data_IF_923280147021
#
_entry.id   IF_923280147021
#
_cell.length_a   1.000
_cell.length_b   1.000
_cell.length_c   1.000
_cell.angle_alpha   90.00
_cell.angle_beta   90.00
_cell.angle_gamma   90.00
#
_symmetry.space_group_name_H-M   'P 1'
#
loop_
_entity.id
_entity.type
_entity.pdbx_description
1 polymer ?
#
# COMPACT_ATOMS: atom_id res chain seq x y z
N UNK A 1 -34.32 25.96 15.78
CA UNK A 1 -33.59 24.95 16.64
C UNK A 1 -34.43 23.88 17.84
N UNK A 2 -34.72 23.24 18.03
CA UNK A 2 -35.69 22.70 19.12
C UNK A 2 -35.17 22.95 20.69
N UNK A 3 -33.62 23.43 21.03
CA UNK A 3 -33.02 24.75 22.21
C UNK A 3 -33.89 25.79 22.39
N UNK A 4 -34.09 26.40 20.94
CA UNK A 4 -34.66 27.69 21.02
C UNK A 4 -36.28 28.07 21.46
N UNK A 5 -37.12 27.07 21.08
CA UNK A 5 -38.17 26.14 21.32
C UNK A 5 -38.32 26.14 22.61
N UNK A 6 -37.58 24.88 23.29
CA UNK A 6 -37.56 24.68 25.05
C UNK A 6 -37.34 26.33 26.00
N UNK A 7 -36.33 27.10 25.29
CA UNK A 7 -36.04 28.52 26.28
C UNK A 7 -37.46 29.58 25.87
N UNK A 8 -37.94 29.18 24.46
CA UNK A 8 -39.57 30.14 24.61
C UNK A 8 -40.11 29.55 25.78
N UNK A 9 -40.12 28.46 25.63
CA UNK A 9 -41.60 27.43 26.52
C UNK A 9 -41.31 27.90 27.99
N UNK A 10 -39.81 28.00 28.38
CA UNK A 10 -39.11 27.76 29.74
C UNK A 10 -38.08 28.63 29.50
N UNK A 11 -38.32 29.95 29.46
CA UNK A 11 -37.06 30.93 29.61
C UNK A 11 -36.19 30.55 30.64
N UNK A 12 -36.24 29.77 31.91
CA UNK A 12 -35.51 29.44 32.96
C UNK A 12 -34.49 28.52 32.88
N UNK A 13 -34.91 27.85 31.79
CA UNK A 13 -34.59 26.06 31.86
C UNK A 13 -32.59 26.60 31.65
N UNK A 14 -31.69 26.10 32.43
CA UNK A 14 -30.76 26.80 32.57
C UNK A 14 -29.64 25.57 32.06
N UNK A 15 -30.12 24.53 31.84
CA UNK A 15 -29.48 23.52 31.15
C UNK A 15 -29.15 23.64 29.59
N UNK A 16 -30.45 24.53 29.15
CA UNK A 16 -30.90 24.24 27.65
C UNK A 16 -30.13 25.78 27.55
N UNK A 17 -29.82 27.08 27.68
CA UNK A 17 -29.09 28.09 27.98
C UNK A 17 -28.19 27.65 28.21
N UNK A 18 -27.39 26.98 28.88
CA UNK A 18 -26.00 26.59 28.79
C UNK A 18 -25.66 26.05 27.63
N UNK A 19 -26.26 24.87 27.10
CA UNK A 19 -25.76 24.00 25.86
C UNK A 19 -26.10 25.08 24.19
N UNK A 20 -26.64 26.01 24.63
CA UNK A 20 -27.27 26.89 23.47
C UNK A 20 -26.05 28.09 23.46
N UNK A 21 -25.63 28.54 24.64
CA UNK A 21 -24.41 29.29 24.81
C UNK A 21 -23.08 29.00 24.35
N UNK A 22 -22.74 27.22 24.66
CA UNK A 22 -21.52 26.95 24.39
C UNK A 22 -21.65 26.06 22.82
N UNK A 23 -22.91 25.76 22.42
CA UNK A 23 -22.75 25.77 20.51
C UNK A 23 -22.35 26.79 19.96
N UNK A 24 -23.02 28.01 20.25
CA UNK A 24 -22.65 29.39 19.83
C UNK A 24 -21.42 29.29 19.90
N UNK A 25 -20.59 29.14 21.28
CA UNK A 25 -18.99 29.64 20.82
C UNK A 25 -18.35 28.22 20.12
N UNK A 26 -18.71 27.45 19.86
CA UNK A 26 -18.41 26.15 19.57
C UNK A 26 -18.43 26.59 17.66
N UNK A 27 -19.78 26.72 17.39
CA UNK A 27 -19.91 27.54 15.99
C UNK A 27 -18.79 28.84 15.66
N UNK A 28 -19.05 29.62 16.64
CA UNK A 28 -18.00 30.74 16.45
C UNK A 28 -16.48 30.28 16.28
N UNK A 29 -15.50 29.13 17.13
CA UNK A 29 -14.67 28.92 17.10
C UNK A 29 -14.18 28.00 15.88
N UNK A 30 -15.08 27.25 15.26
CA UNK A 30 -15.37 26.67 14.07
C UNK A 30 -14.91 27.41 12.75
N UNK A 31 -15.93 28.55 13.17
CA UNK A 31 -15.37 29.93 12.27
C UNK A 31 -14.44 30.74 11.86
N UNK A 32 -13.84 30.77 13.37
CA UNK A 32 -12.67 31.17 13.18
C UNK A 32 -11.58 30.48 12.61
N UNK A 33 -11.61 29.37 13.00
CA UNK A 33 -10.54 28.03 12.10
C UNK A 33 -10.98 28.38 10.53
N UNK A 34 -12.45 28.70 10.26
CA UNK A 34 -12.21 28.36 9.17
C UNK A 34 -12.06 29.62 7.78
N UNK A 35 -11.59 30.56 8.50
CA UNK A 35 -11.16 31.80 8.57
C UNK A 35 -9.49 31.79 8.87
N UNK A 36 -9.33 31.36 9.77
CA UNK A 36 -7.71 31.09 9.64
C UNK A 36 -6.86 30.26 8.60
N UNK A 37 -8.04 29.24 8.26
CA UNK A 37 -7.55 28.56 7.13
C UNK A 37 -7.36 28.97 5.80
N UNK A 38 -8.26 29.73 5.65
CA UNK A 38 -8.70 30.24 4.42
C UNK A 38 -7.40 31.75 3.70
N UNK A 39 -7.03 32.07 5.08
CA UNK A 39 -5.68 32.97 5.38
C UNK A 39 -4.74 32.28 5.46
N UNK A 40 -4.82 30.85 5.03
CA UNK A 40 -3.66 29.55 5.42
C UNK A 40 -2.88 30.00 6.18
N UNK A 41 -3.26 30.16 7.65
CA UNK A 41 -2.93 29.95 8.99
C UNK A 41 -3.54 29.13 9.35
N UNK A 42 -2.67 27.55 9.06
CA UNK A 42 -2.89 26.24 9.37
C UNK A 42 -3.02 26.12 10.86
N UNK A 43 -1.65 26.49 11.10
CA UNK A 43 -1.30 25.97 12.79
C UNK A 43 -2.60 27.33 13.62
N UNK A 44 -2.82 27.97 13.23
CA UNK A 44 -4.14 28.78 14.08
C UNK A 44 -5.94 28.14 13.91
N UNK A 45 -5.44 27.63 12.52
CA UNK A 45 -6.60 27.09 12.25
C UNK A 45 -6.96 25.89 12.85
N UNK A 46 -5.77 24.81 13.15
CA UNK A 46 -5.94 23.35 14.10
C UNK A 46 -6.23 23.96 15.64
N UNK A 47 -5.45 25.01 16.09
CA UNK A 47 -5.84 25.44 17.09
C UNK A 47 -7.57 25.42 17.69
N UNK A 48 -8.08 26.51 16.64
CA UNK A 48 -9.04 27.10 16.77
C UNK A 48 -10.34 25.84 16.52
N UNK A 49 -9.79 24.78 15.99
CA UNK A 49 -10.41 23.81 15.43
C UNK A 49 -10.94 22.56 16.70
N UNK A 50 -9.58 22.68 17.38
CA UNK A 50 -9.30 21.78 18.95
C UNK A 50 -9.82 22.26 19.59
N UNK A 51 -9.93 23.57 19.96
CA UNK A 51 -10.58 24.47 21.23
C UNK A 51 -11.99 24.38 20.98
N UNK A 52 -12.49 23.91 19.59
CA UNK A 52 -14.15 23.59 19.28
C UNK A 52 -14.02 22.15 19.59
N UNK A 53 -13.71 21.12 19.02
CA UNK A 53 -13.95 19.68 19.84
C UNK A 53 -13.91 19.61 21.32
N UNK A 54 -13.21 20.05 22.48
CA UNK A 54 -12.88 20.53 23.42
C UNK A 54 -14.58 21.05 24.26
N UNK A 55 -14.92 21.45 23.60
CA UNK A 55 -16.11 22.62 24.17
C UNK A 55 -17.08 22.14 24.39
N UNK A 56 -17.18 20.90 23.19
CA UNK A 56 -18.78 20.20 23.32
C UNK A 56 -18.98 19.77 24.11
N UNK A 57 -20.55 20.02 24.74
CA UNK A 57 -20.92 19.97 26.54
C UNK A 57 -22.22 19.18 25.98
N UNK A 58 -22.15 18.36 24.26
CA UNK A 58 -23.46 17.99 23.89
C UNK A 58 -23.49 16.37 23.99
N UNK A 59 -24.26 15.32 24.00
CA UNK A 59 -24.36 13.89 23.81
C UNK A 59 -23.33 13.64 22.69
N UNK A 60 -22.84 12.56 22.57
CA UNK A 60 -21.91 11.94 21.86
C UNK A 60 -23.02 12.06 19.95
N UNK A 61 -24.00 11.42 20.27
CA UNK A 61 -24.67 10.85 19.30
C UNK A 61 -25.68 12.28 18.51
N UNK A 62 -25.80 13.72 19.40
CA UNK A 62 -26.10 14.75 18.40
C UNK A 62 -25.40 16.11 18.15
N UNK A 63 -24.10 15.52 18.72
CA UNK A 63 -23.26 16.31 17.82
C UNK A 63 -22.55 15.49 16.91
N UNK A 64 -22.33 14.32 16.85
CA UNK A 64 -21.48 13.48 16.10
C UNK A 64 -21.43 13.83 14.94
N UNK A 65 -22.26 14.40 13.77
CA UNK A 65 -21.84 14.79 12.60
C UNK A 65 -21.73 16.50 12.45
N UNK A 66 -21.47 17.14 13.66
CA UNK A 66 -20.79 18.50 13.64
C UNK A 66 -19.22 18.48 14.44
N UNK A 67 -19.19 17.62 15.05
CA UNK A 67 -17.97 17.06 15.32
C UNK A 67 -16.96 16.23 14.30
N UNK A 68 -17.60 15.30 13.46
CA UNK A 68 -17.13 15.01 12.20
C UNK A 68 -16.44 16.10 11.30
N UNK A 69 -17.14 17.37 11.05
CA UNK A 69 -17.04 18.19 10.21
C UNK A 69 -15.98 19.23 10.97
N UNK A 70 -15.79 19.19 11.92
CA UNK A 70 -14.58 19.94 13.05
C UNK A 70 -13.17 19.22 12.81
N UNK A 71 -13.71 17.96 12.92
CA UNK A 71 -11.92 16.66 12.83
C UNK A 71 -11.43 17.01 11.55
N UNK A 72 -13.11 16.80 10.37
CA UNK A 72 -11.99 16.83 8.98
C UNK A 72 -11.96 18.42 8.33
N UNK A 73 -11.95 18.97 9.62
CA UNK A 73 -11.37 20.47 8.60
C UNK A 73 -10.00 20.67 9.24
N UNK A 74 -9.88 20.29 10.63
CA UNK A 74 -8.50 19.78 11.31
C UNK A 74 -7.77 19.12 10.43
N UNK A 75 -8.43 18.07 9.87
CA UNK A 75 -7.51 16.95 9.06
C UNK A 75 -7.10 17.73 7.69
N UNK A 76 -7.98 18.72 7.57
CA UNK A 76 -7.28 19.63 5.92
C UNK A 76 -6.24 20.56 6.59
N UNK A 77 -6.14 21.24 7.40
CA UNK A 77 -5.25 21.84 7.91
C UNK A 77 -3.92 20.93 8.02
N UNK A 78 -3.87 19.49 9.07
CA UNK A 78 -2.62 18.72 9.13
C UNK A 78 -2.52 18.36 7.59
N UNK A 79 -3.32 18.38 6.70
CA UNK A 79 -2.84 17.87 5.27
C UNK A 79 -2.14 18.93 4.73
N UNK A 80 -2.22 20.44 4.42
CA UNK A 80 -1.83 21.30 4.26
C UNK A 80 -0.18 21.36 5.22
N UNK A 81 -0.59 21.13 6.23
CA UNK A 81 1.36 21.27 6.77
C UNK A 81 2.16 19.62 6.19
N UNK A 82 1.55 18.71 5.58
CA UNK A 82 1.76 17.27 5.37
C UNK A 82 2.32 16.50 7.00
N UNK A 83 0.89 16.76 7.78
CA UNK A 83 1.13 15.68 9.05
C UNK A 83 0.44 14.75 8.43
N UNK A 84 1.11 13.61 7.73
CA UNK A 84 -0.32 12.66 7.39
C UNK A 84 -0.65 11.71 7.86
N UNK A 85 -0.26 11.54 9.51
CA UNK A 85 -0.39 10.52 9.82
C UNK A 85 -1.79 11.08 11.40
N UNK A 86 -1.88 12.67 11.51
CA UNK A 86 -2.87 13.15 11.87
C UNK A 86 -3.92 13.22 11.16
N UNK A 87 -3.62 13.41 10.24
CA UNK A 87 -4.78 13.67 8.91
C UNK A 87 -5.76 12.05 9.40
N UNK A 88 -4.64 10.88 9.68
CA UNK A 88 -5.64 9.45 9.08
C UNK A 88 -6.23 9.09 10.63
N UNK A 89 -5.47 9.90 12.24
CA UNK A 89 -6.15 9.89 12.94
C UNK A 89 -7.88 11.19 13.26
N UNK A 90 -7.50 11.95 12.96
CA UNK A 90 -8.43 13.17 12.40
C UNK A 90 -9.97 12.42 11.85
N UNK A 91 -9.30 11.48 10.64
CA UNK A 91 -10.26 11.14 9.70
C UNK A 91 -11.12 10.01 10.37
N UNK A 92 -10.31 9.13 10.80
CA UNK A 92 -10.76 7.84 11.32
C UNK A 92 -11.72 8.12 12.37
N UNK A 93 -11.68 9.26 13.34
CA UNK A 93 -12.26 10.10 14.45
C UNK A 93 -13.48 10.27 14.03
N UNK A 94 -13.42 11.32 12.99
CA UNK A 94 -14.60 11.29 11.87
C UNK A 94 -15.58 10.87 11.38
N UNK A 95 -15.00 9.39 10.54
CA UNK A 95 -15.74 8.52 10.19
C UNK A 95 -16.20 7.11 11.36
N UNK A 96 -16.13 7.44 12.31
CA UNK A 96 -16.64 6.35 13.88
C UNK A 96 -17.70 7.30 13.94
N UNK A 97 -17.64 8.66 14.10
CA UNK A 97 -18.82 9.32 14.43
C UNK A 97 -20.09 9.58 13.01
N UNK A 98 -19.74 9.91 11.71
CA UNK A 98 -20.06 9.50 10.92
C UNK A 98 -19.69 8.70 9.81
N UNK A 99 -20.40 7.77 9.69
CA UNK A 99 -19.65 7.18 8.79
C UNK A 99 -20.49 6.61 7.23
N UNK A 100 -21.11 7.77 7.14
CA UNK A 100 -21.41 8.15 5.72
C UNK A 100 -20.51 9.35 5.18
N UNK A 101 -19.90 9.77 5.97
CA UNK A 101 -19.06 10.94 5.70
C UNK A 101 -17.77 10.76 4.50
N UNK A 102 -18.49 10.29 3.61
CA UNK A 102 -17.52 10.41 2.24
C UNK A 102 -16.35 11.14 2.11
N UNK A 103 -16.07 12.30 2.54
CA UNK A 103 -15.52 13.17 2.64
C UNK A 103 -13.95 13.25 2.81
N UNK A 104 -13.90 12.34 4.30
CA UNK A 104 -13.19 11.70 5.66
C UNK A 104 -12.40 10.84 5.02
N UNK A 105 -13.83 9.41 4.18
CA UNK A 105 -13.06 8.12 3.35
C UNK A 105 -11.74 9.15 2.34
N UNK A 106 -12.07 9.91 1.52
CA UNK A 106 -11.58 10.39 0.24
C UNK A 106 -10.30 10.68 1.36
N UNK A 107 -10.14 11.60 2.14
CA UNK A 107 -9.02 12.45 2.38
C UNK A 107 -7.96 11.27 3.35
N UNK A 108 -8.72 10.08 4.13
CA UNK A 108 -7.58 9.43 4.57
C UNK A 108 -6.89 8.28 3.86
N UNK A 109 -8.13 8.30 2.72
CA UNK A 109 -6.90 7.37 1.47
C UNK A 109 -6.07 8.11 0.92
N UNK A 110 -6.29 9.49 0.34
CA UNK A 110 -5.10 10.40 -0.29
C UNK A 110 -3.87 10.20 1.06
N UNK A 111 -4.05 10.21 1.95
CA UNK A 111 -3.20 10.82 2.93
C UNK A 111 -1.95 9.15 2.54
N UNK A 112 -2.66 8.48 3.26
CA UNK A 112 -2.56 6.88 3.44
C UNK A 112 -1.72 6.95 1.86
N UNK A 113 -2.39 6.96 0.46
CA UNK A 113 -0.85 6.89 -0.48
C UNK A 113 0.01 7.69 -0.61
N UNK A 114 0.07 9.09 0.10
CA UNK A 114 1.49 9.69 0.79
C UNK A 114 2.10 9.14 1.18
N UNK A 115 2.08 8.76 2.60
CA UNK A 115 2.68 7.96 3.24
C UNK A 115 3.29 6.40 2.67
N UNK A 116 2.58 6.04 1.54
CA UNK A 116 2.95 4.47 1.24
C UNK A 116 3.00 3.74 1.55
N UNK A 117 3.24 2.50 1.10
CA UNK A 117 3.23 1.29 1.54
C UNK A 117 2.20 0.19 1.24
N UNK A 118 2.43 -1.22 1.72
CA UNK A 118 1.75 -2.08 1.04
C UNK A 118 0.50 -2.15 1.66
N UNK A 119 0.62 -1.84 2.61
CA UNK A 119 -0.59 -1.89 3.96
C UNK A 119 -1.58 -0.90 3.44
N UNK A 120 -0.92 0.45 3.42
CA UNK A 120 -1.55 1.67 3.38
C UNK A 120 -2.48 1.68 2.20
N UNK A 121 -1.91 1.30 1.02
CA UNK A 121 -2.18 1.47 0.02
C UNK A 121 -3.52 0.60 -0.15
N UNK A 122 -3.63 -0.89 0.26
CA UNK A 122 -4.55 -1.88 0.64
C UNK A 122 -6.29 -0.88 1.84
N UNK A 123 -5.26 -0.36 2.63
CA UNK A 123 -6.25 0.77 3.74
C UNK A 123 -6.74 1.31 2.62
N UNK A 124 -6.06 2.42 1.56
CA UNK A 124 -6.53 3.73 0.66
C UNK A 124 -7.17 3.04 0.29
N UNK A 125 -7.38 1.81 -0.99
CA UNK A 125 -8.11 1.27 -1.85
C UNK A 125 -9.73 0.96 -1.19
N UNK A 126 -9.40 0.23 0.00
CA UNK A 126 -10.71 0.03 0.63
C UNK A 126 -11.79 1.34 0.88
N UNK A 127 -11.24 2.69 1.71
CA UNK A 127 -11.72 3.91 1.80
C UNK A 127 -12.21 4.31 0.41
N UNK A 128 -11.70 4.14 -0.91
CA UNK A 128 -12.52 4.60 -1.87
C UNK A 128 -13.59 3.67 -2.30
N UNK A 129 -13.32 2.56 -2.29
CA UNK A 129 -14.67 1.75 -2.33
C UNK A 129 -15.61 1.85 -1.61
N UNK A 130 -15.58 2.33 -0.08
CA UNK A 130 -16.21 2.81 0.74
C UNK A 130 -16.93 3.72 0.59
N UNK A 131 -16.39 4.90 0.21
CA UNK A 131 -16.64 6.02 -0.97
C UNK A 131 -17.34 6.27 -2.00
N UNK A 132 -17.50 5.39 -2.59
CA UNK A 132 -17.82 4.79 -4.02
C UNK A 132 -19.33 4.57 -3.61
N UNK A 133 -19.76 3.62 -2.76
CA UNK A 133 -20.69 3.22 -2.12
C UNK A 133 -21.53 4.12 -1.37
N UNK A 134 -21.18 4.84 -1.05
CA UNK A 134 -21.20 6.22 -0.64
C UNK A 134 -21.86 7.48 -1.58
N UNK A 135 -21.39 7.68 -2.45
CA UNK A 135 -21.42 8.36 -3.65
C UNK A 135 -22.66 8.44 -4.24
N UNK A 136 -23.61 10.06 -4.55
CA UNK A 136 -24.95 10.70 -4.43
C UNK A 136 -25.01 10.48 -6.15
N UNK A 137 -24.07 11.10 -6.80
CA UNK A 137 -24.01 11.62 -8.16
C UNK A 137 -22.78 10.79 -8.95
N UNK A 138 -23.34 10.85 -10.28
CA UNK A 138 -22.34 9.83 -11.36
C UNK A 138 -20.85 10.64 -11.17
N UNK A 139 -20.69 12.26 -11.40
CA UNK A 139 -19.97 12.71 -11.06
C UNK A 139 -18.97 12.17 -10.05
N UNK A 140 -19.29 12.05 -8.85
CA UNK A 140 -18.75 11.79 -7.82
C UNK A 140 -17.86 10.29 -7.40
N UNK A 141 -18.85 9.79 -8.02
CA UNK A 141 -18.60 8.02 -8.60
C UNK A 141 -17.33 7.90 -9.57
N UNK A 142 -17.58 8.88 -10.91
CA UNK A 142 -16.34 8.71 -11.74
C UNK A 142 -15.06 9.49 -10.93
N UNK A 143 -14.83 10.59 -10.04
CA UNK A 143 -13.90 11.47 -9.58
C UNK A 143 -13.26 9.81 -8.58
N UNK A 144 -14.14 8.99 -7.80
CA UNK A 144 -13.57 8.10 -6.71
C UNK A 144 -12.97 7.10 -7.72
N UNK A 145 -13.64 6.44 -8.87
CA UNK A 145 -13.26 5.25 -9.93
C UNK A 145 -11.70 5.55 -10.21
N UNK A 146 -11.66 7.05 -10.36
CA UNK A 146 -10.09 7.63 -10.76
C UNK A 146 -9.13 7.45 -10.14
N UNK A 147 -9.21 7.72 -8.89
CA UNK A 147 -8.86 7.18 -7.42
C UNK A 147 -8.54 6.27 -7.06
N UNK A 148 -9.07 4.89 -7.21
CA UNK A 148 -9.67 3.54 -7.22
C UNK A 148 -7.89 3.23 -8.24
N UNK A 149 -8.60 3.12 -9.22
CA UNK A 149 -7.44 2.93 -10.50
C UNK A 149 -6.04 3.41 -9.83
N UNK A 150 -6.01 4.84 -9.78
CA UNK A 150 -4.34 5.43 -8.97
C UNK A 150 -4.40 4.62 -8.10
N UNK A 151 -4.77 4.28 -6.85
CA UNK A 151 -4.91 4.10 -5.74
C UNK A 151 -4.44 2.28 -6.12
N UNK A 152 -5.08 1.65 -6.74
CA UNK A 152 -4.72 0.09 -6.99
C UNK A 152 -2.87 0.19 -7.55
N UNK A 153 -2.77 0.69 -9.16
CA UNK A 153 -1.68 0.97 -9.53
C UNK A 153 -0.07 1.34 -8.64
N UNK A 154 -0.82 2.34 -7.24
CA UNK A 154 0.12 2.43 -6.42
C UNK A 154 0.43 1.01 -5.44
N UNK A 155 -0.95 0.24 -5.19
CA UNK A 155 -0.54 -0.87 -4.01
C UNK A 155 -0.07 -2.10 -5.63
N UNK A 156 0.07 -2.35 -6.50
CA UNK A 156 0.59 -3.16 -7.52
C UNK A 156 2.06 -2.52 -7.24
N UNK A 157 2.06 -1.21 -7.76
CA UNK A 157 4.11 -1.18 -6.96
C UNK A 157 4.74 -1.54 -6.42
N UNK A 158 3.46 -1.10 -4.84
CA UNK A 158 4.55 -1.30 -3.44
C UNK A 158 4.51 -3.03 -2.99
N UNK A 159 3.67 -3.67 -4.02
CA UNK A 159 3.89 -5.35 -3.83
C UNK A 159 4.46 -5.76 -4.58
N UNK A 160 5.37 -5.13 -5.73
CA UNK A 160 6.38 -5.66 -6.93
C UNK A 160 7.30 -6.25 -5.92
N UNK A 161 7.19 -7.25 -6.26
CA UNK A 161 8.79 -7.99 -5.28
C UNK A 161 10.05 -7.57 -6.16
N UNK A 162 10.69 -6.89 -5.06
CA UNK A 162 12.39 -6.60 -5.03
C UNK A 162 13.14 -7.65 -5.12
N UNK A 163 13.99 -7.92 -6.97
CA UNK A 163 14.25 -9.25 -7.27
C UNK A 163 15.93 -8.47 -6.47
N UNK A 164 16.55 -7.83 -6.35
CA UNK A 164 17.29 -7.36 -5.90
C UNK A 164 17.72 -7.99 -4.82
N UNK A 165 16.56 -7.47 -4.00
CA UNK A 165 16.69 -8.19 -2.15
C UNK A 165 16.36 -9.49 -2.52
N UNK A 166 15.67 -9.74 -3.42
CA UNK A 166 15.07 -11.45 -3.62
C UNK A 166 16.65 -12.22 -3.80
N UNK A 167 17.38 -12.02 -4.45
CA UNK A 167 18.77 -12.18 -4.90
C UNK A 167 19.17 -11.57 -3.73
N UNK A 168 19.60 -10.59 -3.25
CA UNK A 168 20.71 -10.19 -2.00
C UNK A 168 21.56 -9.69 -2.77
N UNK A 169 21.50 -9.01 -4.05
CA UNK A 169 22.74 -8.63 -4.61
C UNK A 169 22.12 -6.90 -4.52
N UNK A 170 22.94 -5.98 -5.14
CA UNK A 170 23.01 -3.91 -5.36
C UNK A 170 22.39 -4.18 -6.73
N UNK A 171 21.71 -2.91 -6.69
CA UNK A 171 21.68 -2.43 -8.11
C UNK A 171 22.71 -2.90 -9.27
N UNK A 172 23.53 -1.99 -8.95
CA UNK A 172 24.83 -2.04 -9.93
C UNK A 172 25.49 -3.56 -9.82
N UNK A 173 25.31 -4.53 -9.07
CA UNK A 173 25.51 -5.79 -9.18
C UNK A 173 26.23 -6.37 -10.55
N UNK A 174 27.59 -7.10 -10.66
CA UNK A 174 27.08 -7.16 -11.87
C UNK A 174 26.99 -9.28 -12.27
N UNK A 175 27.05 -9.41 -13.73
CA UNK A 175 26.04 -10.69 -14.00
C UNK A 175 26.72 -11.99 -13.21
N UNK A 176 28.02 -11.50 -13.14
CA UNK A 176 28.88 -12.55 -12.73
C UNK A 176 27.98 -12.74 -10.86
N UNK A 177 27.78 -11.81 -10.43
CA UNK A 177 27.30 -11.68 -8.70
C UNK A 177 26.04 -12.00 -8.64
N UNK A 178 25.19 -11.71 -9.84
CA UNK A 178 23.87 -12.14 -9.75
C UNK A 178 23.69 -13.79 -9.79
N UNK A 179 24.72 -14.41 -10.92
CA UNK A 179 24.91 -15.72 -11.12
C UNK A 179 25.12 -16.44 -9.89
N UNK A 180 26.30 -15.84 -9.14
CA UNK A 180 27.19 -16.59 -7.55
C UNK A 180 25.97 -16.51 -6.69
N UNK A 181 24.69 -15.40 -6.57
CA UNK A 181 24.15 -15.31 -5.35
C UNK A 181 22.86 -16.08 -6.31
N UNK A 182 22.46 -16.23 -7.01
CA UNK A 182 21.26 -17.24 -7.29
C UNK A 182 21.80 -18.99 -6.89
N UNK A 183 23.24 -18.85 -7.59
CA UNK A 183 23.85 -20.46 -7.43
C UNK A 183 23.70 -20.90 -5.91
N UNK A 184 23.77 -19.61 -4.90
CA UNK A 184 23.86 -19.76 -3.37
C UNK A 184 21.98 -20.03 -2.58
N UNK A 185 21.53 -19.24 -3.38
CA UNK A 185 20.14 -19.06 -2.95
C UNK A 185 19.42 -20.34 -3.59
N UNK A 186 19.67 -20.86 -4.61
CA UNK A 186 19.06 -22.17 -5.57
C UNK A 186 19.25 -23.03 -4.62
N UNK A 187 20.57 -23.50 -4.17
CA UNK A 187 20.98 -24.59 -3.75
C UNK A 187 20.70 -24.68 -2.39
N UNK A 188 20.72 -23.14 -1.52
CA UNK A 188 19.32 -23.79 -0.31
C UNK A 188 18.36 -23.65 0.04
N UNK A 189 17.54 -23.46 -0.82
CA UNK A 189 16.05 -23.57 -1.25
C UNK A 189 15.62 -24.75 -1.91
N UNK A 190 16.25 -25.41 -2.53
CA UNK A 190 16.15 -26.38 -3.48
C UNK A 190 14.91 -27.40 -2.83
N UNK A 191 13.90 -27.89 -2.78
CA UNK A 191 13.20 -28.78 -2.55
C UNK A 191 13.74 -30.18 -2.11
N UNK A 192 15.04 -30.61 -2.73
CA UNK A 192 15.77 -31.79 -1.85
C UNK A 192 16.03 -31.55 -0.52
N UNK A 193 16.58 -30.75 -0.46
CA UNK A 193 17.35 -29.81 1.05
C UNK A 193 16.38 -29.29 2.32
N UNK A 194 15.23 -29.60 1.97
CA UNK A 194 13.84 -29.68 2.75
C UNK A 194 13.12 -30.56 2.97
N UNK A 195 13.17 -31.55 2.11
CA UNK A 195 12.49 -33.16 2.08
C UNK A 195 12.00 -33.65 3.57
N UNK A 196 12.56 -33.71 4.41
CA UNK A 196 12.72 -33.93 5.92
C UNK A 196 11.72 -33.05 6.36
N UNK A 197 11.57 -31.62 6.18
CA UNK A 197 11.10 -30.04 7.20
C UNK A 197 9.60 -30.85 7.15
N UNK A 198 9.13 -29.56 8.09
CA UNK A 198 7.89 -29.62 8.66
C UNK A 198 7.29 -28.66 7.05
N UNK A 199 5.48 -29.17 6.67
CA UNK A 199 4.99 -28.87 5.74
C UNK A 199 5.21 -26.94 5.23
N UNK A 200 4.88 -26.32 6.27
CA UNK A 200 5.32 -24.95 6.51
C UNK A 200 6.30 -24.52 5.98
N UNK A 201 7.55 -24.94 6.31
CA UNK A 201 8.82 -25.10 5.97
C UNK A 201 8.95 -25.51 4.37
N UNK A 202 8.58 -26.32 3.70
CA UNK A 202 8.50 -27.06 2.39
C UNK A 202 8.34 -25.86 1.81
N UNK A 203 6.60 -25.29 2.22
CA UNK A 203 5.85 -24.01 1.11
C UNK A 203 6.83 -22.77 1.44
N UNK A 204 7.29 -22.53 2.42
CA UNK A 204 8.43 -21.69 2.61
C UNK A 204 9.71 -21.53 1.54
N UNK A 205 10.54 -23.15 1.41
CA UNK A 205 11.62 -23.41 0.72
C UNK A 205 10.67 -23.04 -0.60
N UNK A 206 9.91 -23.61 -1.12
CA UNK A 206 9.37 -23.81 -2.59
C UNK A 206 8.96 -22.19 -2.98
N UNK A 207 8.22 -21.16 -2.34
CA UNK A 207 7.87 -20.31 -2.33
C UNK A 207 9.39 -19.50 -2.61
N UNK A 208 10.21 -19.65 -1.80
CA UNK A 208 11.59 -18.60 -1.96
C UNK A 208 12.36 -19.47 -2.82
N UNK A 209 12.16 -20.65 -3.47
CA UNK A 209 12.88 -20.86 -4.77
C UNK A 209 12.23 -20.77 -5.95
N UNK A 210 11.09 -21.00 -5.80
CA UNK A 210 10.34 -19.82 -7.18
C UNK A 210 10.68 -18.50 -7.08
N UNK A 211 10.57 -17.96 -6.17
CA UNK A 211 10.98 -16.04 -6.28
C UNK A 211 12.56 -16.08 -6.70
N UNK A 212 13.39 -16.84 -6.22
CA UNK A 212 14.93 -16.88 -6.58
C UNK A 212 14.89 -16.82 -7.79
N UNK A 213 14.28 -18.07 -8.65
CA UNK A 213 14.64 -18.46 -9.90
C UNK A 213 14.15 -17.34 -10.91
N UNK A 214 12.64 -16.65 -10.95
CA UNK A 214 12.25 -15.77 -11.51
C UNK A 214 12.94 -14.68 -10.91
N UNK A 215 13.72 -14.05 -10.10
CA UNK A 215 14.34 -12.68 -9.84
C UNK A 215 15.94 -13.11 -10.26
N UNK A 216 16.50 -14.23 -10.78
CA UNK A 216 17.79 -14.71 -11.69
C UNK A 216 17.21 -14.67 -12.97
N UNK A 217 16.13 -14.68 -13.78
CA UNK A 217 15.19 -14.78 -15.24
C UNK A 217 15.72 -13.33 -15.44
N UNK A 218 14.72 -12.64 -14.64
CA UNK A 218 14.80 -10.99 -15.39
C UNK A 218 16.00 -10.47 -14.77
N UNK A 219 16.85 -10.91 -14.10
CA UNK A 219 18.30 -9.74 -13.70
C UNK A 219 19.12 -10.43 -14.47
N UNK A 220 19.48 -11.89 -15.33
CA UNK A 220 20.17 -12.19 -15.93
C UNK A 220 20.02 -11.99 -17.27
N UNK A 221 18.41 -11.27 -17.87
CA UNK A 221 19.11 -10.44 -19.09
C UNK A 221 19.09 -9.23 -18.98
N UNK A 222 19.95 -8.52 -20.15
CA UNK A 222 20.35 -7.32 -19.98
C UNK A 222 18.72 -6.30 -20.50
N UNK A 223 18.13 -6.86 -21.39
CA UNK A 223 16.61 -6.07 -21.44
C UNK A 223 15.26 -6.43 -20.82
N UNK A 224 15.50 -8.03 -19.98
CA UNK A 224 14.40 -7.69 -18.89
C UNK A 224 15.16 -6.59 -17.63
N UNK A 225 15.99 -6.78 -17.38
CA UNK A 225 16.55 -6.04 -16.21
C UNK A 225 16.45 -4.63 -16.58
N UNK A 226 16.76 -3.96 -18.18
CA UNK A 226 16.60 -2.77 -18.42
C UNK A 226 14.73 -2.43 -17.73
N UNK A 227 13.91 -3.55 -18.66
CA UNK A 227 12.67 -2.93 -18.57
C UNK A 227 12.56 -3.07 -17.22
N UNK A 228 12.99 -4.18 -16.02
CA UNK A 228 12.46 -4.09 -14.69
C UNK A 228 13.20 -3.19 -13.94
N UNK A 229 14.17 -2.25 -14.72
CA UNK A 229 14.45 -0.86 -13.95
C UNK A 229 13.36 0.00 -13.98
N UNK A 230 13.40 0.13 -15.62
CA UNK A 230 12.46 1.24 -16.20
C UNK A 230 10.46 1.36 -15.49
N UNK A 231 10.71 0.06 -14.45
CA UNK A 231 9.49 -0.25 -14.11
C UNK A 231 8.21 -0.91 -14.88
N UNK A 232 8.65 -1.41 -16.12
CA UNK A 232 8.02 -1.97 -16.64
C UNK A 232 7.05 -3.60 -15.38
N UNK A 233 6.07 -3.93 -15.91
CA UNK A 233 5.68 -4.73 -15.05
C UNK A 233 5.85 -6.24 -15.11
N UNK A 234 6.04 -7.07 -14.71
CA UNK A 234 6.74 -8.60 -14.39
C UNK A 234 5.92 -9.44 -15.67
N UNK A 235 4.42 -9.21 -15.74
CA UNK A 235 4.18 -10.05 -16.36
C UNK A 235 3.79 -9.46 -18.33
N UNK A 236 4.76 -8.40 -18.17
CA UNK A 236 5.10 -7.49 -19.58
C UNK A 236 6.57 -7.77 -19.94
N UNK A 237 7.51 -8.34 -19.20
CA UNK A 237 8.62 -7.98 -19.15
C UNK A 237 9.50 -9.15 -20.54
N UNK A 238 8.48 -9.72 -20.67
CA UNK A 238 8.49 -10.76 -21.94
C UNK A 238 7.81 -9.82 -23.37
N UNK A 239 7.21 -9.14 -22.79
CA UNK A 239 6.31 -8.91 -24.36
C UNK A 239 7.35 -7.32 -24.94
N UNK A 240 7.90 -7.17 -25.71
CA UNK A 240 8.21 -6.33 -26.53
C UNK A 240 7.97 -5.16 -26.87
N UNK A 241 6.51 -5.29 -26.90
CA UNK A 241 5.44 -4.11 -26.87
C UNK A 241 4.61 -3.82 -26.13
N UNK A 242 5.36 -3.90 -24.66
CA UNK A 242 4.98 -3.29 -23.72
C UNK A 242 5.42 -2.02 -23.34
N UNK A 243 4.73 -0.92 -23.33
CA UNK A 243 5.24 0.31 -22.54
C UNK A 243 4.43 -0.10 -21.38
N UNK A 244 5.16 1.25 -20.85
CA UNK A 244 4.57 1.40 -19.33
C UNK A 244 2.84 2.12 -19.27
N UNK A 245 1.88 1.29 -19.23
CA UNK A 245 0.55 2.01 -19.08
C UNK A 245 0.01 1.72 -20.38
N UNK A 246 0.21 0.56 -21.01
CA UNK A 246 -0.67 -0.23 -21.89
C UNK A 246 -1.58 -1.36 -21.50
N UNK A 247 -2.53 -2.03 -21.86
CA UNK A 247 -3.24 -3.26 -21.67
C UNK A 247 -3.32 -3.43 -23.02
N UNK A 248 -2.75 -5.05 -23.09
CA UNK A 248 -2.66 -6.08 -23.73
C UNK A 248 -2.61 -7.11 -23.72
N UNK A 249 -3.08 -8.25 -24.60
CA UNK A 249 -3.02 -9.75 -23.96
C UNK A 249 -2.33 -10.20 -24.78
N UNK A 250 -1.39 -11.23 -23.99
CA UNK A 250 -0.58 -12.53 -24.83
C UNK A 250 0.31 -13.59 -23.82
N UNK A 251 0.26 -14.54 -23.67
CA UNK A 251 0.63 -15.34 -22.86
C UNK A 251 1.95 -15.97 -23.35
N UNK A 252 2.39 -17.11 -22.61
CA UNK A 252 3.51 -17.88 -22.28
C UNK A 252 5.07 -18.10 -21.91
N UNK A 253 5.70 -18.65 -21.53
CA UNK A 253 6.86 -19.15 -21.63
C UNK A 253 8.07 -19.36 -20.42
N UNK A 254 7.63 -19.25 -18.85
CA UNK A 254 8.78 -19.38 -18.42
C UNK A 254 9.77 -20.43 -18.34
N UNK A 255 10.96 -20.74 -18.02
CA UNK A 255 11.83 -21.34 -17.65
C UNK A 255 11.27 -22.68 -16.56
N UNK A 256 10.96 -23.69 -16.27
CA UNK A 256 10.85 -24.58 -15.27
C UNK A 256 11.82 -24.60 -14.69
N UNK A 257 11.69 -24.00 -13.14
CA UNK A 257 12.62 -23.90 -12.04
C UNK A 257 13.90 -24.52 -11.70
N UNK A 258 13.17 -26.10 -11.96
CA UNK A 258 14.38 -27.04 -11.59
C UNK A 258 14.81 -27.46 -12.63
N UNK A 259 14.73 -26.95 -14.08
CA UNK A 259 15.15 -27.15 -15.21
C UNK A 259 16.27 -26.09 -15.83
N UNK A 260 16.06 -24.93 -15.31
CA UNK A 260 17.00 -23.83 -14.71
C UNK A 260 17.83 -23.98 -14.44
N UNK A 261 17.93 -24.75 -12.87
CA UNK A 261 18.51 -25.02 -12.05
C UNK A 261 19.71 -26.18 -12.31
N UNK A 262 19.53 -27.19 -13.19
CA UNK A 262 19.31 -28.65 -13.45
C UNK A 262 20.70 -28.12 -14.82
N UNK A 263 20.03 -27.29 -15.36
CA UNK A 263 21.26 -26.66 -16.66
C UNK A 263 22.33 -26.05 -16.44
N UNK A 264 21.86 -25.21 -14.81
CA UNK A 264 23.15 -24.30 -14.29
C UNK A 264 24.53 -25.53 -13.25
N UNK A 265 23.86 -26.22 -12.48
CA UNK A 265 24.26 -27.69 -12.52
C UNK A 265 25.42 -29.03 -13.13
N UNK A 266 24.77 -29.00 -14.64
CA UNK A 266 25.61 -29.58 -16.01
C UNK A 266 26.37 -28.70 -16.25
N UNK A 267 26.08 -27.20 -16.92
CA UNK A 267 26.81 -26.30 -16.71
C UNK A 267 28.44 -26.47 -16.51
N UNK A 268 28.22 -26.57 -14.40
CA UNK A 268 29.49 -26.46 -14.10
C UNK A 268 30.14 -28.15 -13.97
N UNK A 269 29.30 -29.40 -14.02
CA UNK A 269 29.79 -30.73 -14.09
C UNK A 269 31.17 -30.92 -15.51
N UNK A 270 31.18 -29.97 -15.95
CA UNK A 270 32.33 -30.43 -17.49
C UNK A 270 33.91 -30.56 -16.62
N UNK A 271 33.96 -30.13 -15.83
CA UNK A 271 35.74 -30.36 -15.15
C UNK A 271 36.08 -31.07 -13.77
N UNK A 272 36.10 -32.53 -13.99
CA UNK A 272 36.60 -33.26 -12.72
C UNK A 272 36.08 -35.14 -13.22
N UNK A 273 37.10 -35.30 -14.05
CA UNK A 273 37.13 -36.65 -13.78
C UNK A 273 37.53 -37.09 -14.81
N UNK A 274 38.89 -36.72 -15.47
CA UNK A 274 39.98 -36.96 -16.57
C UNK A 274 41.30 -38.09 -15.25
N UNK A 275 40.91 -39.11 -14.88
CA UNK A 275 41.90 -40.23 -14.08
C UNK A 275 42.25 -41.42 -13.88
N UNK A 276 42.28 -42.45 -15.08
CA UNK A 276 42.70 -43.61 -14.93
C UNK A 276 41.87 -44.31 -14.08
N UNK A 277 41.64 -45.43 -15.43
CA UNK A 277 42.40 -46.95 -15.24
C UNK A 277 42.02 -47.81 -16.18
N UNK A 278 42.19 -48.27 -17.57
CA UNK A 278 42.34 -49.11 -18.24
C UNK A 278 43.02 -50.22 -18.01
N UNK A 279 42.02 -51.23 -17.52
CA UNK A 279 42.37 -52.55 -16.95
C UNK A 279 41.87 -53.62 -17.97
N UNK A 280 42.43 -53.88 -19.38
CA UNK A 280 42.32 -54.70 -20.13
C UNK A 280 42.61 -56.35 -18.94
N UNK A 281 41.90 -57.23 -18.98
CA UNK A 281 42.50 -58.34 -18.45
C UNK A 281 41.72 -59.88 -19.13
N UNK A 282 42.10 -60.09 -19.79
CA UNK A 282 41.91 -61.16 -20.87
C UNK A 282 41.38 -62.35 -20.43
N UNK A 283 40.58 -63.07 -21.41
CA UNK A 283 39.66 -64.13 -21.37
C UNK A 283 40.53 -65.69 -21.51
N UNK A 284 40.95 -66.44 -21.07
CA UNK A 284 41.39 -67.73 -21.22
C UNK A 284 40.52 -68.79 -21.02
N UNK A 285 40.18 -70.11 -22.13
CA UNK A 285 40.38 -71.20 -21.96
C UNK A 285 39.35 -72.06 -20.77
#
# INVERSE_FOLDING_TARGET
THLRQVIGFDPDHARAKVILRTLRTLAKKKAEGDVAYKARDFEKAMAEYSLALEMCPCPPRESASYRAKVLFNRASSHAALRNHNEVIDDCTEAIQLDNEYTKAYKRRAASLLIIGGKEECEKATRDYEKALKLAKTDEEKEDIEKKIRSAQVQLKRASRKDFYKILGVTRDATDAEIKKSYRKKALKWHPDRHGNSTEEQKKKAEETFRDVNLAYEVLSDPQKKQRYDEGVEEQDLDNPHARPGGHDMGGHGGIDPNVLFQMFMQQQGGMGGMGGSGRNSFHFG
#
